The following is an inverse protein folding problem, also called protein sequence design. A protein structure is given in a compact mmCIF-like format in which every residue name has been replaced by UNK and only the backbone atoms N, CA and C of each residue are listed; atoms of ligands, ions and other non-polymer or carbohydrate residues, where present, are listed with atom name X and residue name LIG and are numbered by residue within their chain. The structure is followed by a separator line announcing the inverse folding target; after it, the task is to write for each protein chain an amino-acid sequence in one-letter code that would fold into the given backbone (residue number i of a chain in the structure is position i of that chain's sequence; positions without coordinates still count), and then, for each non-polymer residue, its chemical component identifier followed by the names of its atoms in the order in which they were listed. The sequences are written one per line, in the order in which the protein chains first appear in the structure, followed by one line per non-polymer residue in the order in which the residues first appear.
data_IF_086643408000
#
_entry.id   IF_086643408000
#
_cell.length_a   1.000
_cell.length_b   1.000
_cell.length_c   1.000
_cell.angle_alpha   90.00
_cell.angle_beta   90.00
_cell.angle_gamma   90.00
#
_symmetry.space_group_name_H-M   'P 1'
#
loop_
_entity.id
_entity.type
_entity.pdbx_description
1 polymer ?
#
# COMPACT_ATOMS: atom_id res chain seq x y z
N UNK A 1 -26.75 9.58 22.98
CA UNK A 1 -26.26 8.16 23.03
C UNK A 1 -25.31 7.68 22.08
N UNK A 2 -23.81 7.77 21.91
CA UNK A 2 -22.86 7.14 21.28
C UNK A 2 -23.03 5.29 21.06
N UNK A 3 -23.62 4.98 19.76
CA UNK A 3 -24.09 3.85 19.69
C UNK A 3 -22.47 3.32 19.72
N UNK A 4 -21.95 2.20 20.36
CA UNK A 4 -20.27 1.76 20.14
C UNK A 4 -20.70 0.94 19.29
N UNK A 5 -20.03 1.18 17.62
CA UNK A 5 -19.90 0.63 16.62
C UNK A 5 -19.09 -0.90 17.17
N UNK A 6 -20.00 -1.93 17.06
CA UNK A 6 -19.02 -3.15 17.34
C UNK A 6 -17.93 -3.45 16.58
N UNK A 7 -16.76 -3.59 16.61
CA UNK A 7 -15.49 -4.22 16.21
C UNK A 7 -15.88 -5.13 15.45
N UNK A 8 -16.08 -5.36 13.98
CA UNK A 8 -15.89 -6.56 13.14
C UNK A 8 -15.33 -7.75 14.10
N UNK A 9 -16.11 -8.64 14.14
CA UNK A 9 -15.55 -9.95 14.65
C UNK A 9 -14.54 -10.48 13.46
N UNK A 10 -13.66 -11.18 13.94
CA UNK A 10 -12.47 -11.54 13.08
C UNK A 10 -12.85 -11.88 11.54
N UNK A 11 -12.46 -12.00 10.58
CA UNK A 11 -12.91 -12.31 9.48
C UNK A 11 -13.07 -13.74 9.41
N UNK A 12 -14.15 -14.20 8.74
CA UNK A 12 -13.99 -15.77 8.26
C UNK A 12 -13.09 -16.11 7.26
N UNK A 13 -12.32 -17.12 7.64
CA UNK A 13 -11.52 -18.09 6.47
C UNK A 13 -11.63 -17.72 5.00
N UNK A 14 -13.02 -17.33 4.66
CA UNK A 14 -13.17 -17.00 3.55
C UNK A 14 -14.12 -15.99 2.91
N UNK A 15 -13.77 -14.76 3.70
CA UNK A 15 -14.65 -13.63 3.27
C UNK A 15 -13.39 -13.02 2.40
N UNK A 16 -13.35 -12.11 1.17
CA UNK A 16 -12.27 -11.43 -0.02
C UNK A 16 -11.99 -10.13 1.42
N UNK A 17 -10.62 -10.09 1.22
CA UNK A 17 -9.86 -9.28 2.09
C UNK A 17 -10.28 -8.11 1.57
N UNK A 18 -11.10 -7.59 2.54
CA UNK A 18 -11.23 -6.11 2.52
C UNK A 18 -9.80 -5.01 2.02
N UNK A 19 -9.75 -4.75 0.93
CA UNK A 19 -8.84 -3.84 0.52
C UNK A 19 -8.71 -2.55 1.88
N UNK A 20 -7.05 -2.32 1.78
CA UNK A 20 -7.13 -1.00 2.48
C UNK A 20 -7.94 0.00 2.55
N UNK A 21 -8.61 0.70 1.38
CA UNK A 21 -9.57 1.44 1.02
C UNK A 21 -10.85 1.93 1.81
N UNK A 22 -10.97 0.34 2.16
CA UNK A 22 -12.26 -0.10 2.59
C UNK A 22 -12.38 -0.08 4.04
N UNK A 23 -11.27 -0.58 4.21
CA UNK A 23 -10.57 -0.31 5.63
C UNK A 23 -10.59 0.68 6.80
N UNK A 24 -11.16 1.27 7.82
CA UNK A 24 -10.89 2.22 9.05
C UNK A 24 -9.30 2.02 9.17
N UNK A 25 -9.00 3.09 9.82
CA UNK A 25 -7.69 2.83 10.36
C UNK A 25 -7.45 1.74 11.57
N UNK A 26 -8.57 2.07 12.67
CA UNK A 26 -8.74 0.82 13.43
C UNK A 26 -8.50 -0.68 13.26
N UNK A 27 -9.68 -1.00 12.16
CA UNK A 27 -9.66 -2.03 11.21
C UNK A 27 -8.19 -2.62 11.28
N UNK A 28 -7.54 -1.53 10.06
CA UNK A 28 -6.05 -1.72 9.72
C UNK A 28 -4.94 -2.09 10.76
N UNK A 29 -5.44 -0.99 11.79
CA UNK A 29 -4.09 -1.87 12.70
C UNK A 29 -4.25 -2.86 13.89
N UNK A 30 -5.57 -2.82 13.71
CA UNK A 30 -5.77 -4.99 14.57
C UNK A 30 -5.42 -5.58 13.48
N UNK A 31 -5.85 -5.77 11.93
CA UNK A 31 -5.13 -6.79 11.17
C UNK A 31 -3.72 -6.93 11.54
N UNK A 32 -2.76 -5.70 11.49
CA UNK A 32 -0.87 -5.43 11.38
C UNK A 32 -0.92 -6.44 12.49
N UNK A 33 -1.42 -6.30 14.24
CA UNK A 33 -1.46 -6.43 15.16
C UNK A 33 -1.62 -7.80 15.23
N UNK A 34 -2.57 -8.96 14.47
CA UNK A 34 -3.24 -9.87 14.19
C UNK A 34 -1.81 -10.79 14.45
N UNK A 35 -2.19 -12.23 15.28
CA UNK A 35 -1.31 -12.88 14.72
C UNK A 35 -1.63 -13.99 13.50
N UNK A 36 -1.46 -13.17 12.30
CA UNK A 36 -1.62 -13.58 11.11
C UNK A 36 -0.33 -13.46 10.36
N UNK A 37 -0.48 -14.05 9.44
CA UNK A 37 1.15 -13.87 8.31
C UNK A 37 0.91 -12.62 7.59
N UNK A 38 -0.42 -11.63 7.15
CA UNK A 38 -0.59 -10.73 6.68
C UNK A 38 -1.53 -9.95 7.53
N UNK A 39 -1.64 -8.50 6.76
CA UNK A 39 -0.68 -7.49 6.30
C UNK A 39 -0.08 -7.65 7.54
N UNK A 40 1.41 -7.22 6.39
CA UNK A 40 3.18 -7.22 7.53
C UNK A 40 3.52 -5.68 7.12
N UNK A 41 4.64 -5.80 7.53
CA UNK A 41 6.01 -4.38 7.36
C UNK A 41 5.78 -3.90 6.24
N UNK A 42 6.12 -4.76 4.69
CA UNK A 42 5.38 -4.44 3.51
C UNK A 42 4.08 -3.25 3.29
N UNK A 43 3.10 -4.11 3.73
CA UNK A 43 1.75 -3.00 3.73
C UNK A 43 1.93 -2.02 4.20
N UNK A 44 2.52 -2.15 5.73
CA UNK A 44 2.45 -0.92 6.45
C UNK A 44 3.28 0.30 6.03
N UNK A 45 4.25 -0.07 5.45
CA UNK A 45 6.02 0.92 4.78
C UNK A 45 4.87 1.76 3.54
N UNK A 46 4.15 0.65 2.99
CA UNK A 46 3.42 1.59 1.62
C UNK A 46 2.35 2.12 1.92
N UNK A 47 1.62 1.91 2.80
CA UNK A 47 0.04 2.69 3.98
C UNK A 47 1.18 4.44 4.28
N UNK A 48 2.55 3.88 4.95
CA UNK A 48 3.02 5.25 5.59
C UNK A 48 3.41 5.98 4.24
N UNK A 49 4.21 5.46 3.37
CA UNK A 49 4.46 5.84 2.25
C UNK A 49 3.01 7.06 1.28
N UNK A 50 1.69 6.54 1.52
CA UNK A 50 0.86 6.85 0.71
C UNK A 50 0.43 8.30 1.60
N UNK A 51 0.27 8.21 3.39
CA UNK A 51 0.26 9.20 4.26
C UNK A 51 1.13 10.42 4.13
N UNK A 52 2.20 10.14 3.89
CA UNK A 52 3.48 11.15 2.96
C UNK A 52 2.90 11.92 1.78
N UNK A 53 2.13 11.27 0.61
CA UNK A 53 2.32 11.75 -0.49
C UNK A 53 0.75 12.77 0.05
N UNK A 54 -0.36 12.00 1.04
CA UNK A 54 -1.60 12.69 0.96
C UNK A 54 -1.14 14.13 2.11
N UNK A 55 -0.05 14.41 2.69
CA UNK A 55 0.73 15.38 3.60
C UNK A 55 0.98 16.24 2.10
N UNK A 56 1.93 15.73 1.35
CA UNK A 56 2.59 16.99 0.30
C UNK A 56 1.50 17.79 -0.40
N UNK A 57 0.65 16.22 -0.92
CA UNK A 57 -1.16 17.10 -1.32
C UNK A 57 -1.67 18.29 -0.66
N UNK A 58 -1.86 17.80 0.40
CA UNK A 58 -2.59 18.84 1.04
C UNK A 58 -1.94 20.47 1.34
N UNK A 59 -0.08 20.47 1.03
CA UNK A 59 0.79 21.93 1.26
C UNK A 59 0.23 22.40 0.19
N UNK A 60 0.67 21.62 -1.34
CA UNK A 60 0.36 21.92 -2.23
C UNK A 60 -0.90 22.84 -2.33
N UNK A 61 -2.13 22.05 -1.66
CA UNK A 61 -3.48 22.18 -2.32
C UNK A 61 -3.88 23.88 -1.04
N UNK A 62 -2.93 23.73 0.16
CA UNK A 62 -3.07 25.28 0.84
C UNK A 62 -2.46 26.41 0.14
N UNK A 63 -1.41 26.31 -1.06
CA UNK A 63 -1.20 27.05 -1.43
C UNK A 63 -1.79 27.71 -2.95
N UNK A 64 -2.23 26.83 -3.35
CA UNK A 64 -3.00 26.86 -4.68
C UNK A 64 -3.99 28.04 -4.47
N UNK A 65 -4.02 29.33 -5.68
CA UNK A 65 -4.67 30.10 -5.71
C UNK A 65 -5.01 31.33 -4.32
N UNK A 66 -3.66 30.95 -3.80
CA UNK A 66 -3.32 31.95 -2.87
C UNK A 66 -2.91 33.28 -3.38
N UNK A 67 -2.67 34.35 -3.20
CA UNK A 67 -2.54 35.95 -3.15
C UNK A 67 -0.64 35.47 -3.09
N UNK A 68 0.16 35.41 -3.81
CA UNK A 68 1.40 35.55 -3.66
C UNK A 68 2.08 34.28 -4.39
N UNK A 69 1.31 33.17 -5.03
CA UNK A 69 1.62 32.11 -5.16
C UNK A 69 1.29 32.01 -6.66
N UNK A 70 0.72 33.14 -7.33
CA UNK A 70 0.29 32.83 -9.01
C UNK A 70 1.53 32.29 -9.40
N UNK A 71 2.73 32.72 -9.62
CA UNK A 71 3.45 31.85 -10.58
C UNK A 71 3.67 30.65 -10.60
N UNK A 72 3.45 30.26 -9.24
CA UNK A 72 3.54 28.87 -8.74
C UNK A 72 2.44 28.11 -9.62
N UNK A 73 1.35 28.33 -8.89
CA UNK A 73 0.06 27.56 -9.50
C UNK A 73 0.35 26.12 -10.20
N UNK A 74 0.57 26.44 -11.23
CA UNK A 74 0.65 25.34 -12.94
C UNK A 74 1.68 24.47 -12.13
N UNK A 75 2.45 24.46 -11.27
CA UNK A 75 3.41 24.18 -10.48
C UNK A 75 3.06 22.57 -9.58
N UNK A 76 2.71 23.42 -8.70
CA UNK A 76 1.58 23.11 -7.70
C UNK A 76 0.59 22.10 -8.00
N UNK A 77 -0.10 22.54 -9.48
CA UNK A 77 -1.02 21.46 -9.91
C UNK A 77 -0.52 20.12 -10.97
N UNK A 78 0.79 20.48 -11.30
CA UNK A 78 1.33 18.98 -11.25
C UNK A 78 1.76 18.55 -10.10
N UNK A 79 2.02 19.01 -8.90
CA UNK A 79 2.84 18.39 -7.76
C UNK A 79 1.39 17.71 -7.64
N UNK A 80 0.46 18.02 -7.48
CA UNK A 80 -1.11 17.40 -7.05
C UNK A 80 -1.39 16.36 -8.20
N UNK A 81 -1.20 16.61 -9.32
CA UNK A 81 -1.60 15.33 -10.13
C UNK A 81 -0.76 14.04 -10.27
N UNK A 82 1.01 14.33 -10.07
CA UNK A 82 1.57 13.33 -10.03
C UNK A 82 1.77 12.92 -8.30
N UNK A 83 1.14 13.60 -7.25
CA UNK A 83 0.97 12.76 -6.38
C UNK A 83 -0.22 12.27 -6.14
N UNK A 84 -1.81 12.11 -6.54
CA UNK A 84 -2.60 11.52 -6.93
C UNK A 84 -2.34 10.46 -7.75
N UNK A 85 -1.70 10.17 -8.21
CA UNK A 85 -0.84 8.54 -8.82
C UNK A 85 -0.16 8.05 -8.01
N UNK A 86 1.07 8.64 -7.41
CA UNK A 86 1.54 7.82 -6.39
C UNK A 86 1.45 7.16 -5.64
N UNK A 87 0.19 8.27 -4.74
CA UNK A 87 -0.80 8.02 -3.73
C UNK A 87 -1.45 6.77 -3.84
N UNK A 88 -2.50 6.64 -4.85
CA UNK A 88 -3.13 5.83 -5.48
C UNK A 88 -2.01 4.44 -5.57
N UNK A 89 -0.94 4.36 -6.00
CA UNK A 89 -0.11 3.28 -6.15
C UNK A 89 0.42 2.94 -5.23
N UNK A 90 1.09 3.49 -3.81
CA UNK A 90 1.11 3.38 -2.67
C UNK A 90 -0.19 2.83 -1.60
N UNK A 91 -1.15 3.07 -2.14
CA UNK A 91 -2.81 2.51 -1.66
C UNK A 91 -2.78 1.07 -2.34
N UNK A 92 -2.40 0.81 -3.42
CA UNK A 92 -2.88 -0.70 -4.23
C UNK A 92 -1.38 -1.68 -3.49
N UNK A 93 -0.21 -1.56 -3.21
CA UNK A 93 0.68 -1.92 -2.76
C UNK A 93 0.50 -2.69 -1.18
N UNK A 94 -0.18 -1.77 -0.80
CA UNK A 94 -0.54 -2.48 0.83
C UNK A 94 -1.62 -3.45 0.29
N UNK A 95 -1.87 -4.23 -0.34
CA UNK A 95 -3.06 -4.97 -0.67
C UNK A 95 -1.98 -5.79 -1.52
N UNK A 96 -1.39 -5.50 -2.36
CA UNK A 96 -0.53 -6.58 -3.08
C UNK A 96 0.66 -7.45 -2.12
N UNK A 97 1.20 -6.45 -1.24
CA UNK A 97 2.03 -7.38 -0.16
C UNK A 97 1.02 -8.01 0.43
N UNK A 98 0.06 -8.16 0.81
CA UNK A 98 -0.74 -9.29 1.24
C UNK A 98 -0.72 -9.91 0.48
N UNK A 99 -1.40 -10.31 -0.60
CA UNK A 99 -1.37 -10.85 -1.86
C UNK A 99 -0.22 -11.69 -2.00
N UNK A 100 0.63 -11.12 -2.38
CA UNK A 100 2.28 -11.40 -2.70
C UNK A 100 2.49 -12.89 -1.54
N UNK A 101 2.55 -12.33 -0.23
CA UNK A 101 2.91 -13.14 1.17
C UNK A 101 1.82 -14.64 0.70
N UNK A 102 0.75 -13.94 0.51
CA UNK A 102 -0.43 -15.58 0.01
C UNK A 102 -0.28 -16.20 -0.38
N UNK A 103 0.72 -16.08 -1.94
CA UNK A 103 0.96 -16.56 -2.84
C UNK A 103 1.75 -17.64 -2.76
N UNK A 104 3.09 -16.63 -2.02
CA UNK A 104 3.94 -17.79 -1.35
C UNK A 104 3.70 -18.74 -0.34
N UNK A 105 2.90 -18.87 0.31
CA UNK A 105 1.60 -19.95 1.54
C UNK A 105 1.30 -20.65 0.61
N UNK A 106 0.14 -20.19 -0.65
CA UNK A 106 -0.29 -21.38 -1.29
C UNK A 106 0.56 -22.21 -1.66
N UNK A 107 2.02 -21.61 -2.95
CA UNK A 107 2.73 -22.64 -3.17
C UNK A 107 3.79 -23.61 -1.99
N UNK A 108 4.20 -22.76 -1.07
CA UNK A 108 4.73 -23.67 -0.04
C UNK A 108 3.86 -24.94 0.03
N UNK A 109 2.66 -25.26 0.59
CA UNK A 109 1.67 -25.86 0.82
C UNK A 109 1.18 -26.52 -0.35
N UNK A 110 1.70 -26.32 -1.73
CA UNK A 110 1.48 -27.47 -2.85
C UNK A 110 1.96 -29.16 -2.25
N UNK A 111 1.38 -30.08 -3.31
CA UNK A 111 1.55 -31.45 -3.39
C UNK A 111 2.96 -31.45 -3.89
N UNK A 112 3.78 -32.57 -3.26
CA UNK A 112 5.29 -32.57 -3.29
C UNK A 112 5.71 -34.43 -3.35
N UNK A 113 4.64 -35.21 -3.90
CA UNK A 113 5.01 -36.67 -3.65
C UNK A 113 5.33 -37.19 -5.37
N UNK A 114 4.54 -36.67 -6.16
CA UNK A 114 5.49 -36.91 -7.68
C UNK A 114 6.61 -36.09 -8.43
N UNK A 115 6.94 -36.13 -9.19
CA UNK A 115 8.05 -35.67 -9.78
C UNK A 115 7.27 -34.17 -10.38
N UNK A 116 6.12 -34.81 -11.15
CA UNK A 116 5.55 -33.40 -11.83
C UNK A 116 4.90 -32.40 -10.80
N UNK A 117 4.62 -33.13 -9.34
CA UNK A 117 3.99 -32.46 -8.28
C UNK A 117 5.51 -31.37 -7.80
N UNK A 118 6.37 -32.01 -7.63
CA UNK A 118 7.29 -31.21 -7.37
C UNK A 118 7.94 -30.40 -8.23
N UNK A 119 7.69 -30.15 -9.46
CA UNK A 119 8.34 -29.27 -10.30
C UNK A 119 7.40 -28.12 -10.96
N UNK A 120 5.69 -28.61 -10.69
CA UNK A 120 5.06 -27.91 -10.53
C UNK A 120 5.04 -26.84 -8.99
N UNK A 121 5.29 -27.64 -8.37
CA UNK A 121 5.29 -26.36 -6.87
C UNK A 121 6.93 -25.91 -6.88
N UNK A 122 7.69 -25.87 -7.34
CA UNK A 122 9.35 -25.69 -7.61
C UNK A 122 8.78 -23.84 -8.17
N UNK A 123 8.06 -24.07 -10.09
CA UNK A 123 7.79 -23.01 -10.40
C UNK A 123 6.67 -22.22 -9.84
N UNK A 124 6.09 -22.87 -9.14
CA UNK A 124 4.89 -21.90 -8.07
C UNK A 124 5.43 -20.76 -6.87
N UNK A 125 6.58 -21.70 -6.51
CA UNK A 125 7.58 -21.08 -5.72
C UNK A 125 8.39 -19.98 -6.31
N UNK A 126 9.11 -20.06 -7.19
CA UNK A 126 10.14 -19.06 -7.98
C UNK A 126 8.80 -17.71 -8.88
N UNK A 127 8.09 -18.00 -8.62
CA UNK A 127 7.02 -17.04 -9.19
C UNK A 127 6.37 -16.24 -8.32
N UNK A 128 5.88 -17.04 -7.04
CA UNK A 128 5.49 -16.30 -5.62
C UNK A 128 6.91 -15.53 -5.26
N UNK A 129 7.72 -15.94 -4.97
CA UNK A 129 9.52 -15.05 -4.41
C UNK A 129 9.43 -13.83 -5.16
N UNK A 130 9.61 -14.54 -6.24
CA UNK A 130 9.94 -13.15 -7.29
C UNK A 130 8.44 -12.05 -7.26
N UNK A 131 7.40 -12.13 -6.96
CA UNK A 131 6.66 -11.35 -6.64
C UNK A 131 6.31 -10.84 -5.29
N UNK A 132 6.81 -11.51 -4.76
CA UNK A 132 7.14 -11.08 -3.02
C UNK A 132 8.35 -10.09 -3.12
N UNK A 133 9.07 -10.33 -3.76
CA UNK A 133 10.31 -9.24 -3.74
C UNK A 133 9.97 -8.26 -5.01
N UNK A 134 9.35 -8.13 -5.53
CA UNK A 134 9.17 -7.16 -6.52
C UNK A 134 8.33 -5.92 -5.70
N UNK A 135 6.96 -6.56 -5.15
CA UNK A 135 6.34 -5.66 -4.32
C UNK A 135 6.61 -4.36 -3.86
N UNK A 136 7.70 -5.11 -2.62
CA UNK A 136 8.78 -4.09 -1.65
C UNK A 136 9.38 -2.96 -2.83
N UNK A 137 10.45 -3.94 -3.48
CA UNK A 137 10.78 -2.85 -4.83
C UNK A 137 10.05 -1.42 -5.18
N UNK A 138 9.15 -1.85 -5.99
CA UNK A 138 8.06 -0.96 -6.22
C UNK A 138 7.60 0.08 -5.07
N UNK A 139 7.19 -0.49 -3.75
CA UNK A 139 7.15 0.85 -2.79
C UNK A 139 8.05 1.30 -2.32
N UNK A 140 9.03 0.66 -2.39
CA UNK A 140 10.57 1.84 -2.19
C UNK A 140 10.55 3.01 -3.32
N UNK A 141 10.37 2.27 -4.81
CA UNK A 141 10.61 3.66 -5.61
C UNK A 141 9.58 4.43 -5.35
N UNK A 142 8.15 4.35 -5.10
CA UNK A 142 6.81 5.22 -4.55
C UNK A 142 7.39 6.09 -3.83
N UNK A 143 8.19 5.52 -2.73
CA UNK A 143 8.17 5.75 -1.33
C UNK A 143 9.33 7.77 -1.94
N UNK A 144 10.25 6.81 -2.85
CA UNK A 144 11.72 7.36 -3.21
C UNK A 144 10.71 9.33 -4.16
N UNK A 145 9.41 8.45 -4.97
CA UNK A 145 8.45 9.54 -5.52
C UNK A 145 8.19 10.63 -4.52
N UNK A 146 7.73 9.64 -3.30
CA UNK A 146 7.04 10.56 -2.45
C UNK A 146 8.03 11.68 -1.37
N UNK A 147 9.26 11.07 -1.21
CA UNK A 147 9.88 12.06 -1.04
C UNK A 147 9.91 13.39 -1.97
N UNK A 148 10.80 13.36 -3.41
CA UNK A 148 10.34 14.04 -3.97
C UNK A 148 8.91 15.13 -4.51
N UNK A 149 8.50 14.46 -4.38
CA UNK A 149 7.11 15.26 -3.95
C UNK A 149 7.18 16.11 -2.85
N UNK A 150 7.50 15.82 -1.30
CA UNK A 150 7.51 16.24 -0.56
C UNK A 150 8.73 17.56 -0.52
N UNK A 151 9.53 17.47 -1.21
CA UNK A 151 10.39 18.39 -1.46
C UNK A 151 9.91 19.52 -2.37
N UNK A 152 8.86 19.42 -3.25
CA UNK A 152 8.59 20.06 -4.60
C UNK A 152 7.44 20.88 -3.63
N UNK A 153 6.74 19.77 -2.65
CA UNK A 153 5.83 20.95 -2.25
C UNK A 153 6.33 22.18 -1.16
N UNK A 154 7.59 21.93 0.11
CA UNK A 154 7.86 22.30 0.91
C UNK A 154 8.50 23.47 -0.19
N UNK A 155 9.24 23.34 -1.46
CA UNK A 155 9.56 24.85 -2.17
C UNK A 155 9.04 25.99 -2.79
N UNK A 156 7.40 25.29 -3.16
CA UNK A 156 6.49 25.57 -3.94
C UNK A 156 5.31 26.17 -3.04
N UNK A 157 5.22 25.37 -1.97
CA UNK A 157 4.16 25.99 -1.45
C UNK A 157 3.89 26.41 0.09
#
# INVERSE_FOLDING_TARGET
MLQARTIPSRPDPGDAAVGVKDQTVEEFLASVAAATPTPGGGSASALAGALSVALSRMVAGLARGKKGYEEADSELAQIESKARATQASLEALVDEDARAYEAVLAAIRMAKATPTERAARVEAMQSAYRKATETPLETMRRCIEALELAEAAVKKG
#
